data_IF_925477729041
#
_entry.id   IF_925477729041
#
_cell.length_a   1.000
_cell.length_b   1.000
_cell.length_c   1.000
_cell.angle_alpha   90.00
_cell.angle_beta   90.00
_cell.angle_gamma   90.00
#
_symmetry.space_group_name_H-M   'P 1'
#
loop_
_entity.id
_entity.type
_entity.pdbx_description
1 polymer ?
#
# COMPACT_ATOMS: atom_id res chain seq x y z
N UNK A 1 -5.89 0.89 13.63
CA UNK A 1 -5.64 2.83 13.76
C UNK A 1 -6.44 3.46 12.87
N UNK A 2 -6.43 4.56 13.37
CA UNK A 2 -7.26 5.28 12.67
C UNK A 2 -6.79 6.54 11.89
N UNK A 3 -7.15 7.01 10.65
CA UNK A 3 -6.06 8.04 9.85
C UNK A 3 -7.54 8.53 9.14
N UNK A 4 -7.33 9.64 9.86
CA UNK A 4 -8.23 10.76 9.18
C UNK A 4 -7.75 11.69 7.56
N UNK A 5 -8.71 11.41 6.82
CA UNK A 5 -8.33 11.65 5.48
C UNK A 5 -9.24 12.87 5.12
N UNK A 6 -9.01 13.93 4.40
CA UNK A 6 -9.95 15.12 4.01
C UNK A 6 -10.79 14.79 4.66
N UNK A 7 -10.73 15.15 5.75
CA UNK A 7 -11.91 15.42 6.73
C UNK A 7 -12.65 13.88 7.31
N UNK A 8 -12.05 13.01 6.57
CA UNK A 8 -12.92 11.99 7.12
C UNK A 8 -11.71 10.84 7.53
N UNK A 9 -12.35 10.04 8.83
CA UNK A 9 -11.62 8.92 9.69
C UNK A 9 -11.96 8.03 9.21
N UNK A 10 -10.76 7.40 8.77
CA UNK A 10 -10.73 5.87 8.27
C UNK A 10 -9.96 4.58 9.53
N UNK A 11 -10.51 3.77 10.08
CA UNK A 11 -9.95 2.81 10.24
C UNK A 11 -9.15 1.92 9.31
N UNK A 12 -7.67 1.83 9.90
CA UNK A 12 -6.89 0.81 8.73
C UNK A 12 -6.38 -0.51 9.49
N UNK A 13 -6.52 -1.09 9.06
CA UNK A 13 -6.18 -3.32 9.97
C UNK A 13 -4.38 -2.86 9.61
N UNK A 14 -3.89 -2.76 10.85
CA UNK A 14 -2.18 -2.85 10.80
C UNK A 14 -2.05 -4.68 11.16
N UNK A 15 -0.94 -5.28 10.14
CA UNK A 15 -0.72 -6.43 10.15
C UNK A 15 0.20 -6.57 11.54
N UNK A 16 0.34 -7.96 12.44
CA UNK A 16 1.10 -7.81 13.22
C UNK A 16 2.75 -7.37 13.38
N UNK A 17 3.13 -7.74 12.50
CA UNK A 17 4.60 -7.45 12.02
C UNK A 17 4.72 -6.23 11.78
N UNK A 18 4.10 -5.58 11.11
CA UNK A 18 4.23 -3.83 11.05
C UNK A 18 3.61 -3.89 12.46
N UNK A 19 2.90 -3.62 12.84
CA UNK A 19 2.81 -3.56 14.92
C UNK A 19 3.56 -3.57 15.22
N UNK A 20 4.67 -4.32 15.38
CA UNK A 20 5.88 -4.30 16.06
C UNK A 20 6.75 -3.77 15.58
N UNK A 21 6.68 -3.66 15.00
CA UNK A 21 7.91 -2.67 13.79
C UNK A 21 7.66 -0.97 14.13
N UNK A 22 6.30 -0.67 14.27
CA UNK A 22 6.15 0.72 14.33
C UNK A 22 6.32 0.67 15.69
N UNK A 23 5.51 -0.13 16.83
CA UNK A 23 6.24 -0.13 18.52
C UNK A 23 7.80 0.13 18.63
N UNK A 24 8.36 -0.76 18.25
CA UNK A 24 9.50 -0.19 18.11
C UNK A 24 10.56 0.71 17.75
N UNK A 25 9.82 1.38 16.56
CA UNK A 25 9.98 2.56 16.10
C UNK A 25 9.69 3.47 16.64
N UNK A 26 8.95 3.30 17.26
CA UNK A 26 7.99 4.50 18.58
C UNK A 26 8.77 4.77 19.61
N UNK A 27 9.05 3.76 20.30
CA UNK A 27 9.99 3.30 21.58
C UNK A 27 11.44 4.00 21.28
N UNK A 28 12.07 3.86 20.11
CA UNK A 28 13.55 4.44 19.74
C UNK A 28 13.67 5.48 19.43
N UNK A 29 12.24 6.61 19.38
CA UNK A 29 12.07 7.82 18.57
C UNK A 29 11.87 8.78 19.90
N UNK A 30 11.48 7.55 20.89
CA UNK A 30 10.89 8.22 22.03
C UNK A 30 9.23 9.37 22.24
N UNK A 31 8.44 8.79 20.75
CA UNK A 31 7.48 9.06 20.95
C UNK A 31 6.25 8.42 21.47
N UNK A 32 5.38 9.60 22.28
CA UNK A 32 4.51 8.86 23.53
C UNK A 32 3.33 9.48 22.86
N UNK A 33 2.78 10.67 22.05
CA UNK A 33 1.72 10.23 21.68
C UNK A 33 2.32 11.90 19.64
N UNK A 34 0.91 12.54 19.55
CA UNK A 34 1.12 12.75 18.35
C UNK A 34 1.64 12.33 17.39
N UNK A 35 1.84 12.77 16.22
CA UNK A 35 2.13 12.16 14.74
C UNK A 35 3.82 10.97 14.78
N UNK A 36 3.31 10.01 14.99
CA UNK A 36 3.97 8.82 14.18
C UNK A 36 5.23 9.12 13.45
N UNK A 37 5.40 9.35 12.49
CA UNK A 37 6.89 10.07 11.27
C UNK A 37 6.93 11.43 11.66
N UNK A 38 8.20 12.18 12.44
CA UNK A 38 8.73 13.32 12.95
C UNK A 38 9.90 13.47 11.60
N UNK A 39 10.35 14.74 11.05
CA UNK A 39 11.72 14.88 11.32
C UNK A 39 12.24 15.24 12.14
N UNK A 40 13.63 15.64 12.01
CA UNK A 40 14.87 16.17 13.07
C UNK A 40 13.87 16.83 14.12
N UNK A 41 13.15 18.52 13.66
CA UNK A 41 12.77 19.40 14.12
C UNK A 41 11.38 18.56 15.21
N UNK A 42 10.91 17.79 15.25
CA UNK A 42 9.55 17.53 16.01
C UNK A 42 8.37 17.22 15.11
N UNK A 43 8.45 18.21 13.45
CA UNK A 43 7.59 18.26 12.82
C UNK A 43 6.94 16.83 12.00
N UNK A 44 5.78 17.00 11.80
CA UNK A 44 5.43 16.07 11.38
C UNK A 44 5.61 16.10 9.90
N UNK A 45 5.78 14.77 9.16
CA UNK A 45 6.82 14.48 8.26
C UNK A 45 5.41 15.03 6.99
N UNK A 46 5.71 15.13 6.13
CA UNK A 46 4.97 15.92 4.39
C UNK A 46 5.43 15.15 3.58
N UNK A 47 4.56 15.18 2.46
CA UNK A 47 4.69 13.89 1.30
C UNK A 47 5.84 14.13 0.65
N UNK A 48 6.20 15.50 0.22
CA UNK A 48 7.52 15.47 -0.19
C UNK A 48 8.94 14.97 0.41
N UNK A 49 8.95 15.02 2.21
CA UNK A 49 9.91 14.26 2.58
C UNK A 49 9.87 12.89 2.56
N UNK A 50 8.36 12.57 2.53
CA UNK A 50 8.39 11.15 2.11
C UNK A 50 9.06 10.63 0.63
N UNK A 51 8.58 11.19 0.40
CA UNK A 51 8.95 10.70 -1.60
C UNK A 51 10.53 11.00 -1.92
N UNK A 52 10.59 12.26 -1.09
CA UNK A 52 12.40 12.21 -1.08
C UNK A 52 13.03 11.15 -0.27
N UNK A 53 12.80 10.66 0.66
CA UNK A 53 13.36 9.31 1.43
C UNK A 53 13.22 8.23 1.17
N UNK A 54 11.65 8.32 0.10
CA UNK A 54 12.18 6.90 -1.00
C UNK A 54 13.15 7.01 -1.67
N UNK A 55 13.27 8.09 -2.80
CA UNK A 55 14.18 8.45 -3.72
C UNK A 55 15.51 8.34 -3.36
N UNK A 56 16.23 8.53 -2.19
CA UNK A 56 17.23 8.51 -1.23
C UNK A 56 17.54 6.53 -1.04
N UNK A 57 16.43 6.37 -0.86
CA UNK A 57 16.14 4.44 -0.78
C UNK A 57 16.79 4.09 -1.80
N UNK A 58 15.82 4.19 -3.03
CA UNK A 58 16.44 3.78 -4.25
C UNK A 58 17.57 3.49 -4.82
N UNK A 59 18.66 5.09 -4.61
CA UNK A 59 20.20 4.89 -4.99
C UNK A 59 20.34 4.32 -4.17
N UNK A 60 20.88 4.06 -2.69
CA UNK A 60 21.38 3.21 -1.87
C UNK A 60 20.94 1.52 -2.64
N UNK A 61 19.80 1.34 -2.53
CA UNK A 61 19.55 0.09 -2.98
C UNK A 61 19.91 -0.77 -4.86
N UNK A 62 20.27 0.51 -5.32
CA UNK A 62 20.48 -0.25 -6.92
C UNK A 62 19.08 0.21 -7.43
N UNK A 63 18.12 0.45 -7.26
CA UNK A 63 16.72 0.23 -7.92
C UNK A 63 16.32 1.02 -8.69
N UNK A 64 15.33 1.06 -9.63
CA UNK A 64 15.15 2.24 -10.70
C UNK A 64 14.15 3.20 -9.64
N UNK A 65 14.57 4.88 -9.97
CA UNK A 65 13.58 5.36 -8.69
C UNK A 65 12.43 5.90 -9.43
N UNK A 66 11.82 5.26 -10.86
CA UNK A 66 10.77 6.16 -11.62
C UNK A 66 9.72 5.60 -11.17
N UNK A 67 9.98 3.73 -11.03
CA UNK A 67 8.97 2.49 -10.30
C UNK A 67 8.60 2.60 -9.09
N UNK A 68 9.29 3.59 -8.00
CA UNK A 68 9.41 3.40 -6.44
C UNK A 68 8.76 4.94 -6.32
N UNK A 69 7.24 5.36 -6.19
CA UNK A 69 6.42 5.73 -5.22
C UNK A 69 5.25 5.40 -4.31
N UNK A 70 4.56 5.92 -3.46
CA UNK A 70 3.38 5.61 -2.83
C UNK A 70 2.75 4.85 -3.54
N UNK A 71 2.09 5.28 -4.46
CA UNK A 71 1.02 4.76 -5.26
C UNK A 71 1.82 3.50 -6.18
N UNK A 72 2.57 3.94 -6.64
CA UNK A 72 2.74 2.45 -6.86
C UNK A 72 2.99 1.39 -6.26
N UNK A 73 3.36 1.31 -4.87
CA UNK A 73 3.40 0.51 -3.44
C UNK A 73 2.05 0.17 -3.17
N UNK A 74 0.99 0.91 -3.31
CA UNK A 74 -0.48 0.49 -3.16
C UNK A 74 -1.07 -0.39 -4.63
N UNK A 75 -0.30 -0.37 -5.86
CA UNK A 75 -0.72 -1.32 -6.84
C UNK A 75 -0.13 -2.21 -6.30
N UNK A 76 0.73 -2.54 -5.93
CA UNK A 76 1.47 -3.73 -5.46
C UNK A 76 1.19 -4.34 -4.41
N UNK A 77 0.25 -3.79 -3.26
CA UNK A 77 -0.09 -4.34 -2.29
C UNK A 77 -1.08 -5.05 -2.90
N UNK A 78 -2.42 -4.51 -3.70
CA UNK A 78 -3.13 -4.64 -4.42
C UNK A 78 -3.40 -5.68 -5.02
N UNK A 79 -2.41 -6.03 -5.81
CA UNK A 79 -1.98 -7.21 -6.85
C UNK A 79 -1.49 -8.21 -5.68
N UNK A 80 -0.99 -8.44 -5.02
CA UNK A 80 -0.71 -9.24 -3.80
C UNK A 80 -1.76 -9.89 -3.06
N UNK A 81 -2.28 -9.37 -2.77
CA UNK A 81 -3.54 -9.12 -1.43
C UNK A 81 -5.05 -10.27 -2.55
N UNK A 82 -5.06 -9.33 -4.02
CA UNK A 82 -5.82 -10.31 -4.88
C UNK A 82 -5.00 -11.53 -5.51
N UNK A 83 -4.04 -11.64 -5.41
CA UNK A 83 -3.12 -12.99 -5.40
C UNK A 83 -3.36 -14.04 -4.22
N UNK A 84 -3.84 -13.97 -3.25
CA UNK A 84 -3.97 -14.36 -2.10
C UNK A 84 -5.53 -14.76 -1.78
N UNK A 85 -6.12 -13.64 -1.86
CA UNK A 85 -8.05 -13.96 -2.13
C UNK A 85 -8.31 -12.85 -3.11
N UNK A 86 -8.95 -13.84 -3.69
CA UNK A 86 -9.47 -13.24 -4.86
C UNK A 86 -11.08 -12.85 -5.26
N UNK A 87 -11.14 -12.17 -3.48
CA UNK A 87 -12.29 -11.28 -3.05
C UNK A 87 -12.00 -9.50 -3.68
N UNK A 88 -12.78 -8.77 -4.66
CA UNK A 88 -12.60 -7.70 -5.03
C UNK A 88 -12.96 -6.69 -4.17
N UNK A 89 -13.83 -7.17 -3.78
CA UNK A 89 -15.33 -6.08 -2.58
C UNK A 89 -14.44 -6.04 -1.47
N UNK A 90 -13.86 -7.04 -1.13
CA UNK A 90 -12.92 -6.88 0.63
C UNK A 90 -11.75 -6.38 -0.07
N UNK A 91 -11.00 -6.40 -0.90
CA UNK A 91 -10.22 -5.40 -1.45
C UNK A 91 -10.28 -3.96 -1.35
N UNK A 92 -11.17 -3.53 -2.12
CA UNK A 92 -12.32 -2.57 -2.56
C UNK A 92 -12.09 -2.01 -0.68
N UNK A 93 -12.42 -2.07 -0.13
CA UNK A 93 -12.73 -1.99 1.51
C UNK A 93 -11.35 -2.01 1.70
N UNK A 94 -10.78 -2.43 2.06
CA UNK A 94 -9.45 -2.58 2.65
C UNK A 94 -8.53 -1.44 2.16
N UNK A 95 -8.83 -0.97 0.97
CA UNK A 95 -7.86 0.08 0.16
C UNK A 95 -8.65 1.24 0.52
N UNK A 96 -9.93 1.56 0.87
CA UNK A 96 -11.01 2.02 1.50
C UNK A 96 -11.31 2.94 -0.51
N UNK A 97 -11.38 2.11 -1.64
CA UNK A 97 -12.28 2.64 -2.81
C UNK A 97 -13.62 2.74 -2.13
N UNK A 98 -14.35 3.76 -2.89
CA UNK A 98 -15.64 4.01 -2.82
C UNK A 98 -16.53 3.20 -4.10
N UNK A 99 -15.77 2.90 -5.27
CA UNK A 99 -16.14 1.85 -6.34
C UNK A 99 -14.59 0.61 -6.27
N UNK A 100 -15.74 -0.75 -6.68
CA UNK A 100 -14.74 -1.56 -7.13
C UNK A 100 -14.25 -1.49 -8.43
N UNK A 101 -14.91 -0.60 -9.38
CA UNK A 101 -14.07 0.04 -10.52
C UNK A 101 -12.82 0.54 -10.77
N UNK A 102 -12.63 1.14 -9.55
CA UNK A 102 -11.89 1.94 -8.97
C UNK A 102 -10.50 0.64 -8.71
N UNK A 103 -10.74 -0.28 -8.01
CA UNK A 103 -9.97 -1.18 -7.49
C UNK A 103 -9.48 -2.03 -8.42
N UNK A 104 -10.75 -2.73 -9.43
CA UNK A 104 -10.59 -3.32 -10.92
C UNK A 104 -9.09 -2.58 -11.15
N UNK A 105 -8.98 -1.49 -11.56
CA UNK A 105 -7.90 -0.67 -12.74
C UNK A 105 -6.69 -1.20 -11.83
N UNK A 106 -6.33 -1.36 -10.32
CA UNK A 106 -5.45 -1.77 -9.94
C UNK A 106 -4.50 -3.38 -9.82
N UNK A 107 -5.87 -4.00 -9.76
CA UNK A 107 -5.60 -5.54 -10.49
C UNK A 107 -5.88 -5.91 -11.48
N UNK A 108 -5.90 -5.22 -12.60
CA UNK A 108 -5.65 -4.98 -14.32
C UNK A 108 -4.55 -5.90 -14.70
N UNK A 109 -4.54 -7.06 -14.58
CA UNK A 109 -3.60 -7.81 -15.09
C UNK A 109 -3.58 -7.99 -16.53
N UNK A 110 -2.77 -8.25 -17.15
CA UNK A 110 -2.24 -8.54 -18.20
C UNK A 110 -3.07 -8.94 -18.87
N UNK A 111 -3.73 -9.33 -20.00
CA UNK A 111 -4.68 -10.26 -20.65
C UNK A 111 -4.09 -11.54 -20.19
N UNK A 112 -3.06 -12.03 -20.33
CA UNK A 112 -2.13 -13.72 -19.78
C UNK A 112 -3.13 -14.01 -18.54
N UNK A 113 -3.32 -13.45 -17.72
CA UNK A 113 -4.14 -14.46 -16.69
C UNK A 113 -5.38 -14.65 -16.96
N UNK A 114 -6.22 -13.90 -17.98
CA UNK A 114 -7.63 -14.26 -18.37
C UNK A 114 -7.45 -15.25 -19.29
N UNK A 115 -6.51 -15.34 -20.09
CA UNK A 115 -6.36 -16.22 -21.23
C UNK A 115 -5.79 -17.65 -20.31
N UNK A 116 -5.13 -17.29 -19.23
CA UNK A 116 -4.56 -19.25 -18.87
C UNK A 116 -5.49 -19.19 -18.31
N UNK A 117 -6.52 -18.49 -17.58
CA UNK A 117 -7.99 -19.31 -17.00
C UNK A 117 -8.77 -19.74 -17.84
N UNK A 118 -9.06 -19.03 -18.78
CA UNK A 118 -9.84 -19.44 -20.10
C UNK A 118 -9.00 -20.61 -20.80
N UNK A 119 -8.05 -21.09 -21.04
CA UNK A 119 -7.58 -22.00 -21.46
C UNK A 119 -7.71 -23.21 -20.62
N UNK A 120 -8.11 -23.24 -18.97
CA UNK A 120 -7.92 -24.00 -18.02
C UNK A 120 -9.58 -24.29 -18.11
N UNK A 121 -10.26 -23.72 -18.33
CA UNK A 121 -12.02 -24.23 -18.50
C UNK A 121 -12.49 -24.94 -19.53
N UNK A 122 -11.17 -25.42 -20.35
CA UNK A 122 -11.46 -26.20 -21.16
C UNK A 122 -12.88 -26.71 -21.87
N UNK A 123 -12.86 -25.51 -22.47
CA UNK A 123 -14.73 -25.29 -23.05
C UNK A 123 -14.48 -25.61 -24.54
N UNK A 124 -13.58 -25.53 -25.57
CA UNK A 124 -12.72 -25.20 -26.90
C UNK A 124 -12.66 -26.64 -26.87
N UNK A 125 -13.54 -28.02 -27.30
CA UNK A 125 -13.03 -28.94 -28.30
C UNK A 125 -12.55 -29.12 -29.56
#
# INVERSE_FOLDING_TARGET
AAICLKGKNRTILIAGKLRKALKYYLRRRGITAGPVFITRSGRPMDRSHIWKMMKALCQRAGVREEKVFPHNLRHLFARCFYSIDKDIAQLADVLGHFSINTTRIYIASSGYEHRKRTDALNLVI
#
